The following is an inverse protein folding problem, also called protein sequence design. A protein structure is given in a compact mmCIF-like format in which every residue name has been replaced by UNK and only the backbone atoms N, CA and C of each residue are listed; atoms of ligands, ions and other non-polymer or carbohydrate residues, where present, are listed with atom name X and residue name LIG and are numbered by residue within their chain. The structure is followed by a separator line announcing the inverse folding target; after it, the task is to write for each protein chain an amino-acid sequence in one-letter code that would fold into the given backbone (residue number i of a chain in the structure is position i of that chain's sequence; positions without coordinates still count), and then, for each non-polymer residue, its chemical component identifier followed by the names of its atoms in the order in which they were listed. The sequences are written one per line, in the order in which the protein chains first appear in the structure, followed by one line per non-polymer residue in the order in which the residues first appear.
data_IF_921029498689
#
_entry.id   IF_921029498689
#
_cell.length_a   1.000
_cell.length_b   1.000
_cell.length_c   1.000
_cell.angle_alpha   90.00
_cell.angle_beta   90.00
_cell.angle_gamma   90.00
#
_symmetry.space_group_name_H-M   'P 1'
#
loop_
_entity.id
_entity.type
_entity.pdbx_description
1 polymer ?
#
# COMPACT_ATOMS: atom_id res chain seq x y z
N UNK A 1 27.16 1.69 36.27
CA UNK A 1 27.16 1.26 34.98
C UNK A 1 27.15 2.86 34.49
N UNK A 2 25.70 3.57 34.71
CA UNK A 2 25.59 5.53 34.26
C UNK A 2 26.38 6.25 35.35
N UNK A 3 26.57 5.92 36.70
CA UNK A 3 27.41 6.67 37.76
C UNK A 3 27.81 8.26 37.12
N UNK A 4 29.06 7.63 36.30
CA UNK A 4 30.11 8.48 35.94
C UNK A 4 30.12 9.19 34.27
N UNK A 5 28.54 8.93 33.94
CA UNK A 5 28.05 9.04 32.38
C UNK A 5 27.09 10.05 32.02
N UNK A 6 27.60 11.11 31.05
CA UNK A 6 25.94 12.12 30.66
C UNK A 6 25.01 10.54 30.08
N UNK A 7 24.00 11.51 30.05
CA UNK A 7 22.84 10.90 29.50
C UNK A 7 23.24 10.01 27.81
N UNK A 8 23.82 11.33 27.23
CA UNK A 8 24.38 10.95 25.54
C UNK A 8 25.35 9.94 25.90
N UNK A 9 26.02 9.88 26.66
CA UNK A 9 26.95 8.72 26.87
C UNK A 9 26.32 7.58 27.42
N UNK A 10 25.32 7.07 28.18
CA UNK A 10 24.53 6.14 28.09
C UNK A 10 23.55 5.91 27.20
N UNK A 11 22.84 6.80 26.89
CA UNK A 11 22.13 6.64 25.09
C UNK A 11 23.44 5.94 24.13
N UNK A 12 24.46 6.20 23.64
CA UNK A 12 25.25 5.59 22.74
C UNK A 12 26.02 4.65 23.47
N UNK A 13 25.89 4.41 24.49
CA UNK A 13 26.04 2.81 24.80
C UNK A 13 25.38 2.10 24.94
N UNK A 14 24.44 1.99 24.94
CA UNK A 14 22.92 1.23 24.99
C UNK A 14 22.76 0.90 23.57
N UNK A 15 22.68 1.63 22.50
CA UNK A 15 22.50 1.75 21.23
C UNK A 15 23.81 0.73 20.72
N UNK A 16 24.84 0.56 20.98
CA UNK A 16 25.81 0.12 20.44
C UNK A 16 25.50 -1.23 21.19
N UNK A 17 24.95 -1.79 22.78
CA UNK A 17 24.81 -2.90 23.08
C UNK A 17 23.56 -3.51 22.35
N UNK A 18 22.55 -2.58 21.83
CA UNK A 18 21.68 -3.55 20.75
C UNK A 18 22.16 -3.66 19.32
N UNK A 19 23.20 -3.03 18.94
CA UNK A 19 23.68 -3.18 17.72
C UNK A 19 24.46 -4.29 17.56
N UNK A 20 25.78 -4.54 18.96
CA UNK A 20 26.28 -5.93 19.26
C UNK A 20 25.07 -7.33 19.63
N UNK A 21 24.04 -6.87 19.90
CA UNK A 21 23.07 -7.90 20.33
C UNK A 21 22.58 -8.51 18.96
N UNK A 22 22.33 -7.45 18.08
CA UNK A 22 21.32 -7.93 16.67
C UNK A 22 22.43 -8.62 15.78
N UNK A 23 23.88 -8.26 16.22
CA UNK A 23 24.70 -8.73 14.67
C UNK A 23 24.67 -10.39 15.46
N UNK A 24 24.76 -10.56 16.68
CA UNK A 24 25.14 -11.73 17.16
C UNK A 24 24.17 -12.92 16.68
N UNK A 25 22.67 -12.12 17.26
CA UNK A 25 21.73 -13.14 17.34
C UNK A 25 20.89 -13.32 16.36
N UNK A 26 20.81 -12.05 15.55
CA UNK A 26 19.47 -11.48 14.71
C UNK A 26 20.11 -11.92 12.73
N UNK A 27 21.41 -11.40 13.11
CA UNK A 27 22.31 -11.59 11.35
C UNK A 27 22.26 -12.68 10.79
N UNK A 28 22.31 -14.28 12.09
CA UNK A 28 23.05 -15.12 11.31
C UNK A 28 21.73 -15.43 10.58
N UNK A 29 21.90 -15.30 8.95
CA UNK A 29 21.06 -16.36 8.30
C UNK A 29 21.83 -17.64 8.14
N UNK A 30 20.40 -18.61 8.37
CA UNK A 30 20.62 -19.78 7.95
C UNK A 30 20.41 -20.40 6.93
N UNK A 31 21.12 -21.02 5.86
CA UNK A 31 20.83 -20.92 4.31
C UNK A 31 20.20 -21.92 4.13
N UNK A 32 19.39 -21.65 3.29
CA UNK A 32 18.45 -22.64 2.67
C UNK A 32 18.75 -24.37 2.61
N UNK A 33 17.95 -25.23 3.30
CA UNK A 33 18.40 -26.03 2.67
C UNK A 33 16.93 -27.17 1.96
N UNK A 34 17.51 -27.74 1.29
CA UNK A 34 15.99 -28.94 0.65
C UNK A 34 14.91 -29.33 1.39
N UNK A 35 13.98 -29.03 1.17
CA UNK A 35 12.49 -29.29 2.61
C UNK A 35 12.46 -28.16 3.13
N UNK A 36 13.24 -27.49 3.71
CA UNK A 36 13.24 -25.93 4.06
C UNK A 36 11.95 -25.28 3.45
N UNK A 37 11.01 -24.63 4.68
CA UNK A 37 9.60 -24.10 4.08
C UNK A 37 10.23 -22.65 3.36
N UNK A 38 9.43 -22.20 2.69
CA UNK A 38 10.17 -21.38 1.60
C UNK A 38 8.51 -19.99 1.42
N UNK A 39 8.65 -19.45 2.63
CA UNK A 39 7.41 -18.52 2.89
C UNK A 39 7.25 -17.03 1.69
N UNK A 40 5.96 -16.95 1.37
CA UNK A 40 6.05 -15.89 0.64
C UNK A 40 6.15 -14.60 0.77
N UNK A 41 6.51 -14.04 2.14
CA UNK A 41 7.07 -12.82 2.22
C UNK A 41 7.45 -13.23 3.97
N UNK A 42 8.95 -12.48 4.05
CA UNK A 42 9.32 -12.39 5.52
C UNK A 42 10.00 -10.97 5.48
N UNK A 43 10.10 -10.58 6.28
CA UNK A 43 11.20 -9.07 7.18
C UNK A 43 11.94 -9.21 6.98
N UNK A 44 12.93 -8.30 6.34
CA UNK A 44 14.42 -7.91 6.11
C UNK A 44 14.65 -6.93 6.63
N UNK A 45 15.63 -6.92 7.73
CA UNK A 45 16.10 -6.32 8.26
C UNK A 45 17.56 -6.66 9.07
N UNK A 46 18.48 -5.65 9.90
CA UNK A 46 19.46 -5.50 10.37
C UNK A 46 19.58 -5.11 11.98
N UNK A 47 20.29 -4.84 12.55
CA UNK A 47 20.93 -3.81 13.60
C UNK A 47 20.12 -2.58 13.53
N UNK A 48 20.09 -1.45 12.55
CA UNK A 48 19.54 -0.16 12.17
C UNK A 48 18.43 -0.13 12.38
N UNK A 49 17.12 -1.04 11.98
CA UNK A 49 16.03 -1.00 12.83
C UNK A 49 16.06 -0.96 14.28
N UNK A 50 16.72 -1.98 14.71
CA UNK A 50 16.67 -2.35 16.29
C UNK A 50 17.02 -1.25 16.49
N UNK A 51 18.16 -1.02 16.59
CA UNK A 51 18.98 0.37 17.47
C UNK A 51 18.37 1.48 17.28
N UNK A 52 17.04 1.86 16.03
CA UNK A 52 16.31 3.45 16.10
C UNK A 52 15.52 3.03 16.87
N UNK A 53 14.73 1.42 16.86
CA UNK A 53 13.74 1.57 18.02
C UNK A 53 13.69 1.64 19.14
N UNK A 54 15.16 1.10 19.42
CA UNK A 54 15.39 1.33 20.54
C UNK A 54 16.02 2.88 21.20
N UNK A 55 16.27 3.82 20.47
CA UNK A 55 16.58 5.20 19.98
C UNK A 55 15.63 5.86 20.69
N UNK A 56 14.28 5.37 19.32
CA UNK A 56 12.82 6.02 20.15
C UNK A 56 12.40 6.03 21.49
N UNK A 57 12.53 4.87 22.01
CA UNK A 57 12.16 4.32 22.88
C UNK A 57 12.34 4.59 23.96
N UNK A 58 14.34 5.51 24.31
CA UNK A 58 14.46 6.61 25.43
C UNK A 58 14.30 7.16 25.40
N UNK A 59 13.62 8.00 24.35
CA UNK A 59 12.69 9.45 24.69
C UNK A 59 11.52 9.18 25.36
N UNK A 60 11.01 7.89 25.46
CA UNK A 60 9.63 7.66 25.75
C UNK A 60 9.14 8.65 25.30
N UNK A 61 8.96 9.44 23.95
CA UNK A 61 8.07 10.17 23.30
C UNK A 61 7.42 8.96 22.17
N UNK A 62 5.75 8.54 22.95
CA UNK A 62 4.96 7.62 22.40
C UNK A 62 4.00 7.87 21.57
N UNK A 63 4.03 9.36 20.81
CA UNK A 63 3.12 9.74 19.53
C UNK A 63 3.91 10.25 18.97
N UNK A 64 3.83 10.02 17.28
CA UNK A 64 4.07 11.45 16.68
C UNK A 64 5.44 12.28 17.01
N UNK A 65 6.47 11.94 16.87
CA UNK A 65 7.74 12.41 17.18
C UNK A 65 8.71 12.94 15.79
N UNK A 66 9.88 13.10 16.81
CA UNK A 66 10.84 13.61 15.36
C UNK A 66 11.53 11.90 14.13
N UNK A 67 11.46 11.04 14.43
CA UNK A 67 10.80 10.24 13.58
C UNK A 67 10.16 10.25 12.50
N UNK A 68 8.88 10.47 13.15
CA UNK A 68 7.68 11.07 12.11
C UNK A 68 8.23 11.31 11.18
N UNK A 69 8.75 12.74 12.06
CA UNK A 69 8.86 14.10 10.80
C UNK A 69 10.28 13.52 10.02
N UNK A 70 11.09 12.84 10.13
CA UNK A 70 12.48 12.11 9.44
C UNK A 70 11.58 11.50 8.11
N UNK A 71 11.03 10.63 8.78
CA UNK A 71 10.61 9.97 7.71
C UNK A 71 9.43 10.59 7.29
N UNK A 72 8.49 11.07 7.41
CA UNK A 72 7.39 11.90 6.67
C UNK A 72 8.52 12.55 5.12
N UNK A 73 9.36 13.81 5.65
CA UNK A 73 10.44 14.42 4.47
C UNK A 73 11.31 13.68 4.03
N UNK A 74 11.87 12.46 4.28
CA UNK A 74 12.78 11.79 3.27
C UNK A 74 11.69 10.83 2.35
N UNK A 75 10.47 10.06 3.26
CA UNK A 75 9.75 9.62 2.22
C UNK A 75 9.30 10.39 1.15
N UNK A 76 8.56 11.39 1.35
CA UNK A 76 8.23 12.45 0.46
C UNK A 76 9.42 13.08 -0.67
N UNK A 77 10.59 13.12 -0.11
CA UNK A 77 11.59 12.79 -0.66
C UNK A 77 11.93 12.38 -2.20
N UNK A 78 11.86 10.94 -1.52
CA UNK A 78 12.14 9.50 -2.12
C UNK A 78 11.32 9.34 -3.30
N UNK A 79 9.73 10.00 -3.00
CA UNK A 79 8.48 9.61 -3.80
C UNK A 79 8.54 10.89 -5.09
N UNK A 80 9.29 12.18 -4.90
CA UNK A 80 9.02 13.04 -5.59
C UNK A 80 8.07 13.52 -5.26
N UNK A 81 7.63 14.12 -4.07
CA UNK A 81 6.29 14.46 -3.75
C UNK A 81 6.68 15.64 -2.87
N UNK A 82 5.49 16.62 -3.09
CA UNK A 82 5.89 18.12 -1.63
C UNK A 82 4.82 17.38 -0.46
N UNK A 83 4.30 16.53 0.06
CA UNK A 83 3.97 16.21 1.39
C UNK A 83 3.65 14.56 1.41
N UNK A 84 3.67 14.07 2.81
CA UNK A 84 3.39 12.98 3.03
C UNK A 84 3.27 12.98 4.33
N UNK A 85 2.34 12.23 4.67
CA UNK A 85 1.42 11.90 6.27
C UNK A 85 1.51 10.88 6.51
N UNK A 86 2.47 10.01 7.50
CA UNK A 86 2.25 9.00 8.18
C UNK A 86 1.05 8.10 8.92
N UNK A 87 0.52 7.54 8.69
CA UNK A 87 -0.35 6.68 9.30
C UNK A 87 -0.11 5.19 10.19
N UNK A 88 -1.15 4.74 10.74
CA UNK A 88 -0.78 3.44 11.58
C UNK A 88 -1.36 2.33 10.28
N UNK A 89 -1.23 2.36 9.94
CA UNK A 89 -1.32 1.47 8.55
C UNK A 89 -1.73 1.69 6.87
N UNK A 90 -1.56 0.77 6.19
CA UNK A 90 -2.15 0.89 4.56
C UNK A 90 -3.66 1.03 4.64
N UNK A 91 -4.39 0.08 5.62
CA UNK A 91 -5.80 0.46 5.61
C UNK A 91 -6.20 1.42 6.10
N UNK A 92 -5.50 2.45 6.52
CA UNK A 92 -5.99 3.77 7.34
C UNK A 92 -5.20 4.76 6.18
N UNK A 93 -4.40 4.62 5.61
CA UNK A 93 -4.11 5.40 4.50
C UNK A 93 -4.93 5.47 3.21
N UNK A 94 -5.89 4.41 2.80
CA UNK A 94 -6.62 3.95 1.55
C UNK A 94 -7.96 4.83 2.41
N UNK A 95 -8.31 4.45 3.86
CA UNK A 95 -9.53 5.20 4.62
C UNK A 95 -9.49 6.81 4.19
N UNK A 96 -8.16 7.38 4.44
CA UNK A 96 -7.63 8.83 4.60
C UNK A 96 -8.13 9.31 3.50
N UNK A 97 -7.09 8.61 1.88
CA UNK A 97 -7.04 9.04 0.73
C UNK A 97 -8.41 9.29 0.18
N UNK A 98 -9.71 8.22 0.35
CA UNK A 98 -10.84 8.26 0.01
C UNK A 98 -11.65 9.66 1.07
N UNK A 99 -11.51 9.40 2.41
CA UNK A 99 -12.12 10.29 2.62
C UNK A 99 -11.59 11.88 2.93
N UNK A 100 -10.61 12.42 2.77
CA UNK A 100 -10.06 13.40 2.28
C UNK A 100 -10.82 14.11 0.85
N UNK A 101 -11.58 13.14 -0.10
CA UNK A 101 -11.99 13.43 -1.20
C UNK A 101 -13.93 13.70 -0.82
N UNK A 102 -14.20 13.68 0.65
CA UNK A 102 -14.89 13.75 0.79
C UNK A 102 -15.41 15.21 1.68
N UNK A 103 -14.25 16.02 1.93
CA UNK A 103 -14.16 17.32 2.38
C UNK A 103 -14.92 18.39 2.11
N UNK A 104 -15.96 19.01 2.56
CA UNK A 104 -16.73 20.27 1.88
C UNK A 104 -15.50 21.60 1.29
N UNK A 105 -14.04 21.48 1.87
CA UNK A 105 -13.49 21.79 0.95
C UNK A 105 -12.83 22.05 -0.30
N UNK A 106 -13.75 20.84 -0.91
CA UNK A 106 -12.99 20.55 -1.90
C UNK A 106 -14.51 21.30 -2.99
N UNK A 107 -15.72 21.81 -2.26
CA UNK A 107 -16.64 22.20 -2.82
C UNK A 107 -17.38 21.20 -4.06
N UNK A 108 -17.27 21.56 -5.54
CA UNK A 108 -18.13 21.04 -6.45
C UNK A 108 -17.57 19.72 -6.47
N UNK A 109 -16.27 19.38 -6.13
CA UNK A 109 -15.39 18.01 -6.19
C UNK A 109 -15.05 17.11 -5.42
N UNK A 110 -16.12 17.55 -4.04
CA UNK A 110 -16.14 17.29 -2.79
C UNK A 110 -17.17 15.56 -3.26
N UNK A 111 -16.78 14.23 -2.92
CA UNK A 111 -17.68 12.93 -2.95
C UNK A 111 -18.86 13.03 -1.59
N UNK A 112 -19.90 12.89 -2.27
CA UNK A 112 -20.93 12.88 -1.40
C UNK A 112 -21.84 11.05 -1.64
N UNK A 113 -22.26 11.09 -0.05
CA UNK A 113 -22.87 9.78 -0.35
C UNK A 113 -24.00 9.39 -1.94
N UNK A 114 -24.05 8.54 -2.23
CA UNK A 114 -24.51 7.96 -3.72
C UNK A 114 -24.00 8.31 -4.83
N UNK A 115 -22.56 8.92 -4.48
CA UNK A 115 -21.77 9.25 -5.55
C UNK A 115 -20.64 7.55 -6.04
N UNK A 116 -20.56 7.96 -7.48
CA UNK A 116 -20.05 6.64 -7.56
C UNK A 116 -18.38 6.84 -7.47
N UNK A 117 -17.52 5.53 -7.51
CA UNK A 117 -15.71 5.61 -7.32
C UNK A 117 -16.17 4.56 -8.40
N UNK A 118 -15.20 4.63 -9.20
CA UNK A 118 -14.54 3.19 -10.29
C UNK A 118 -13.64 2.82 -9.38
N UNK A 119 -13.87 1.22 -9.65
CA UNK A 119 -12.52 0.23 -8.47
C UNK A 119 -12.67 -1.10 -9.62
N UNK A 120 -11.79 -1.81 -9.07
CA UNK A 120 -11.90 -3.42 -9.58
C UNK A 120 -12.59 -4.50 -8.36
N UNK A 121 -13.13 -5.44 -8.66
CA UNK A 121 -13.11 -6.63 -7.55
C UNK A 121 -12.18 -7.22 -7.51
N UNK A 122 -11.39 -8.00 -8.29
CA UNK A 122 -10.32 -8.28 -8.01
C UNK A 122 -8.92 -7.72 -7.60
N UNK A 123 -9.46 -7.45 -6.15
CA UNK A 123 -8.86 -6.39 -5.10
C UNK A 123 -8.72 -6.59 -4.03
N UNK A 124 -7.84 -5.63 -3.34
CA UNK A 124 -7.96 -5.98 -1.72
C UNK A 124 -8.87 -5.16 -1.09
N UNK A 125 -9.48 -5.46 0.06
CA UNK A 125 -10.54 -5.35 0.49
C UNK A 125 -10.93 -3.39 1.33
N UNK A 126 -9.97 -3.23 1.51
CA UNK A 126 -9.38 -2.00 2.13
C UNK A 126 -9.12 -1.24 0.66
N UNK A 127 -8.92 -0.94 -0.64
CA UNK A 127 -9.38 -0.55 -1.63
C UNK A 127 -10.33 0.16 -1.77
N UNK A 128 -11.84 -0.72 -1.54
CA UNK A 128 -13.37 -1.05 -1.75
C UNK A 128 -13.93 -0.37 -0.30
N UNK A 129 -13.73 -0.30 0.83
CA UNK A 129 -14.34 -0.70 1.94
C UNK A 129 -15.01 0.84 2.28
N UNK A 130 -13.83 2.12 2.48
CA UNK A 130 -14.03 3.06 2.44
C UNK A 130 -15.31 3.81 1.84
N UNK A 131 -15.19 3.50 0.60
CA UNK A 131 -16.43 3.85 -0.36
C UNK A 131 -17.23 3.48 0.32
N UNK A 132 -17.97 2.32 0.45
CA UNK A 132 -19.17 1.30 0.66
C UNK A 132 -19.55 1.97 2.15
N UNK A 133 -18.75 2.24 3.49
CA UNK A 133 -18.57 2.73 4.49
C UNK A 133 -19.08 3.74 4.46
N UNK A 134 -18.44 5.16 3.73
CA UNK A 134 -19.22 6.43 3.40
C UNK A 134 -20.46 6.21 3.08
N UNK A 135 -20.93 5.37 2.32
CA UNK A 135 -22.02 5.21 1.21
C UNK A 135 -22.12 5.93 -0.20
N UNK A 136 -20.64 5.85 -0.41
CA UNK A 136 -20.67 6.08 -1.72
C UNK A 136 -20.70 4.88 -2.56
N UNK A 137 -21.04 4.88 -3.90
CA UNK A 137 -21.37 3.16 -4.77
C UNK A 137 -19.94 2.76 -5.88
N UNK A 138 -19.67 2.07 -5.10
CA UNK A 138 -18.15 1.45 -5.92
C UNK A 138 -19.01 0.72 -7.41
N UNK A 139 -18.20 1.50 -8.22
CA UNK A 139 -18.50 0.62 -9.67
C UNK A 139 -17.12 -0.03 -9.97
N UNK A 140 -17.71 -1.23 -10.42
CA UNK A 140 -16.75 -2.53 -10.71
C UNK A 140 -16.40 -3.16 -11.88
N UNK A 141 -15.63 -2.62 -12.84
CA UNK A 141 -14.79 -2.86 -13.97
C UNK A 141 -13.89 -4.23 -13.69
N UNK A 142 -13.73 -4.91 -14.83
CA UNK A 142 -13.34 -6.22 -15.00
C UNK A 142 -11.59 -5.46 -15.15
N UNK A 143 -10.89 -6.64 -15.32
CA UNK A 143 -9.16 -6.59 -15.32
C UNK A 143 -8.78 -7.53 -16.50
N UNK A 144 -7.65 -7.13 -16.97
CA UNK A 144 -6.94 -7.77 -17.86
C UNK A 144 -5.70 -8.97 -17.13
N UNK A 145 -5.58 -10.17 -18.25
CA UNK A 145 -5.19 -11.10 -17.67
C UNK A 145 -4.06 -11.27 -19.23
N UNK A 146 -2.75 -11.26 -18.88
CA UNK A 146 -1.56 -11.69 -17.58
C UNK A 146 -1.48 -10.55 -16.88
N UNK A 147 -2.03 -8.96 -17.25
CA UNK A 147 -1.64 -7.76 -15.86
C UNK A 147 -2.02 -7.64 -14.83
N UNK A 148 -3.29 -8.38 -14.44
CA UNK A 148 -4.19 -8.79 -13.47
C UNK A 148 -4.91 -6.82 -12.81
N UNK A 149 -4.79 -6.17 -13.64
CA UNK A 149 -5.25 -4.47 -13.22
C UNK A 149 -6.56 -4.28 -13.94
N UNK A 150 -6.99 -3.69 -13.88
CA UNK A 150 -8.37 -2.92 -14.70
C UNK A 150 -7.67 -2.52 -16.27
N UNK A 151 -9.15 -3.29 -16.75
CA UNK A 151 -8.90 -2.89 -17.97
C UNK A 151 -9.13 -1.44 -18.74
N UNK A 152 -8.42 -0.66 -18.87
CA UNK A 152 -8.83 0.84 -19.19
C UNK A 152 -9.41 0.81 -20.55
N UNK A 153 -10.07 -0.34 -21.77
CA UNK A 153 -10.73 -0.09 -22.74
C UNK A 153 -12.05 -0.47 -22.00
N UNK A 154 -12.64 -0.80 -20.65
CA UNK A 154 -14.02 -0.72 -20.59
C UNK A 154 -14.53 0.28 -19.36
N UNK A 155 -13.68 1.34 -19.25
CA UNK A 155 -13.94 2.49 -18.52
C UNK A 155 -14.87 3.37 -18.67
N UNK A 156 -15.00 3.91 -19.97
CA UNK A 156 -15.62 4.85 -20.88
C UNK A 156 -17.84 3.68 -20.27
N UNK A 157 -16.96 2.53 -20.19
CA UNK A 157 -19.11 2.42 -20.17
C UNK A 157 -19.18 1.98 -18.55
N UNK A 158 -17.68 2.35 -17.65
CA UNK A 158 -18.15 2.58 -16.24
C UNK A 158 -18.47 3.85 -15.75
N UNK A 159 -18.50 5.09 -16.46
CA UNK A 159 -18.36 6.25 -16.18
C UNK A 159 -20.23 6.94 -16.24
N UNK A 160 -20.66 7.44 -15.21
CA UNK A 160 -21.69 8.58 -15.11
C UNK A 160 -21.77 9.88 -14.63
N UNK A 161 -23.21 10.49 -14.64
CA UNK A 161 -22.96 11.83 -13.93
C UNK A 161 -22.42 11.82 -12.80
N UNK A 162 -22.51 10.64 -11.85
CA UNK A 162 -22.35 10.53 -10.33
C UNK A 162 -20.85 9.89 -9.98
N UNK A 163 -20.16 9.46 -11.32
CA UNK A 163 -18.99 9.57 -10.93
C UNK A 163 -18.04 10.47 -10.76
N UNK A 164 -17.07 10.29 -9.47
CA UNK A 164 -16.38 11.57 -8.79
C UNK A 164 -15.04 10.93 -8.94
N UNK A 165 -14.68 9.86 -9.05
CA UNK A 165 -13.22 9.65 -8.77
C UNK A 165 -13.17 8.07 -9.25
N UNK A 166 -11.80 7.58 -9.41
CA UNK A 166 -11.16 6.13 -9.51
C UNK A 166 -10.23 5.71 -8.65
N UNK A 167 -10.21 4.64 -7.78
CA UNK A 167 -9.26 4.55 -6.89
C UNK A 167 -9.07 2.59 -7.15
N UNK A 168 -7.50 2.36 -7.76
CA UNK A 168 -7.04 1.30 -7.82
C UNK A 168 -5.91 1.22 -7.37
N UNK A 169 -5.63 -0.15 -7.21
CA UNK A 169 -4.87 -0.69 -6.58
C UNK A 169 -3.50 -1.12 -8.13
N UNK A 170 -2.32 -1.07 -7.68
CA UNK A 170 -1.04 -1.47 -8.43
C UNK A 170 -1.18 -2.81 -8.06
N UNK A 171 -1.61 -4.14 -8.73
CA UNK A 171 -1.58 -5.64 -8.60
C UNK A 171 -0.24 -6.04 -8.24
N UNK A 172 -0.32 -6.15 -7.10
CA UNK A 172 1.61 -7.11 -6.77
C UNK A 172 2.48 -6.24 -7.06
N UNK A 173 2.57 -5.26 -7.46
CA UNK A 173 3.89 -4.57 -7.61
C UNK A 173 3.60 -3.93 -9.39
N UNK A 174 2.77 -4.55 -10.38
CA UNK A 174 2.27 -4.39 -11.23
C UNK A 174 1.58 -3.43 -11.78
N UNK A 175 2.02 -2.14 -11.93
CA UNK A 175 1.56 -0.74 -12.27
C UNK A 175 0.36 -0.98 -13.42
N UNK A 176 -0.78 -0.47 -13.32
CA UNK A 176 -1.72 -0.38 -14.02
C UNK A 176 -1.89 0.71 -14.71
N UNK A 177 -2.44 0.64 -15.96
CA UNK A 177 -1.83 1.27 -17.32
C UNK A 177 -2.35 2.61 -17.03
N UNK A 178 -1.54 3.31 -16.15
CA UNK A 178 -1.75 4.82 -15.34
C UNK A 178 -1.60 5.79 -16.66
N UNK A 179 -1.13 5.55 -18.04
CA UNK A 179 -1.32 6.71 -18.78
C UNK A 179 -3.03 7.00 -19.58
N UNK A 180 -3.47 5.39 -19.66
CA UNK A 180 -4.76 5.77 -20.17
C UNK A 180 -5.45 6.17 -18.98
N UNK A 181 -5.55 5.78 -17.78
CA UNK A 181 -6.32 5.90 -16.57
C UNK A 181 -6.02 6.89 -16.00
N UNK A 182 -5.30 7.75 -16.20
CA UNK A 182 -4.90 9.13 -16.01
C UNK A 182 -5.47 9.94 -17.28
N UNK A 183 -5.39 9.80 -18.20
CA UNK A 183 -6.19 10.27 -19.15
C UNK A 183 -7.65 10.49 -19.30
N UNK A 184 -8.30 9.58 -18.95
CA UNK A 184 -9.65 9.37 -18.88
C UNK A 184 -10.14 10.01 -17.61
N UNK A 185 -9.31 10.02 -16.30
CA UNK A 185 -9.66 11.06 -15.04
C UNK A 185 -9.63 12.33 -15.64
N UNK A 186 -8.50 12.96 -16.28
CA UNK A 186 -8.30 13.76 -16.99
C UNK A 186 -9.95 15.03 -17.78
N UNK A 187 -10.84 13.24 -18.85
CA UNK A 187 -11.23 14.05 -19.29
C UNK A 187 -13.10 14.43 -18.46
N UNK A 188 -13.00 13.27 -17.32
CA UNK A 188 -14.34 13.43 -17.15
C UNK A 188 -14.12 14.29 -15.79
N UNK A 189 -13.16 14.63 -15.21
CA UNK A 189 -12.79 15.64 -14.13
C UNK A 189 -12.77 14.65 -12.84
N UNK A 190 -12.42 13.41 -13.13
CA UNK A 190 -12.61 12.64 -11.88
C UNK A 190 -11.23 12.60 -10.93
N UNK A 191 -11.38 12.57 -9.35
CA UNK A 191 -10.02 11.99 -8.78
C UNK A 191 -9.64 10.90 -9.33
N UNK A 192 -8.28 10.59 -8.93
CA UNK A 192 -7.37 9.83 -8.92
C UNK A 192 -6.80 9.26 -7.79
N UNK A 193 -7.15 7.89 -7.04
CA UNK A 193 -6.36 7.39 -5.70
C UNK A 193 -5.16 6.18 -6.38
N UNK A 194 -4.28 5.87 -6.10
CA UNK A 194 -3.38 4.90 -6.50
C UNK A 194 -3.18 4.35 -4.95
N UNK A 195 -3.95 3.04 -4.76
CA UNK A 195 -3.32 2.65 -3.96
C UNK A 195 -1.89 1.53 -4.01
N UNK A 196 -0.59 2.14 -3.59
CA UNK A 196 0.65 1.75 -3.70
C UNK A 196 0.88 0.85 -2.86
N UNK A 197 0.11 0.03 -2.10
CA UNK A 197 0.41 -0.79 -1.09
C UNK A 197 1.13 -1.80 -1.46
N UNK A 198 1.52 -2.39 -2.53
CA UNK A 198 1.82 -3.84 -3.12
C UNK A 198 2.95 -3.37 -3.97
N UNK A 199 3.07 -1.55 -4.41
CA UNK A 199 3.76 -1.38 -5.98
C UNK A 199 4.70 -0.15 -5.10
N UNK A 200 5.81 0.03 -4.19
CA UNK A 200 6.12 1.00 -3.75
C UNK A 200 7.66 0.89 -4.33
N UNK A 201 8.38 1.51 -4.89
CA UNK A 201 9.60 1.61 -5.91
C UNK A 201 9.18 1.10 -6.99
N UNK A 202 7.78 1.08 -7.66
CA UNK A 202 7.21 1.06 -9.19
C UNK A 202 7.34 1.79 -10.10
N UNK A 203 7.71 2.01 -11.19
CA UNK A 203 7.79 3.16 -12.08
C UNK A 203 7.07 2.97 -12.97
N UNK A 204 6.54 4.02 -13.57
CA UNK A 204 5.60 4.25 -14.87
C UNK A 204 6.44 5.29 -15.60
N UNK A 205 6.64 5.23 -16.90
CA UNK A 205 7.02 6.61 -18.13
C UNK A 205 5.74 7.14 -18.69
N UNK A 206 5.28 7.95 -18.51
CA UNK A 206 4.41 8.95 -18.80
C UNK A 206 4.95 10.33 -19.32
N UNK A 207 4.38 10.19 -20.29
CA UNK A 207 4.55 11.44 -21.22
C UNK A 207 6.45 11.90 -21.59
N UNK A 208 6.93 10.44 -21.72
CA UNK A 208 8.49 10.72 -21.82
C UNK A 208 9.09 10.97 -20.59
N UNK A 209 8.86 10.63 -18.70
CA UNK A 209 9.04 10.88 -17.95
C UNK A 209 8.75 9.54 -17.07
N UNK A 210 9.97 8.57 -16.55
CA UNK A 210 9.72 7.68 -15.56
C UNK A 210 9.10 8.13 -14.46
N UNK A 211 8.32 8.09 -13.81
CA UNK A 211 7.60 8.45 -12.59
C UNK A 211 7.46 7.38 -11.76
N UNK A 212 7.72 7.35 -9.74
CA UNK A 212 7.39 6.64 -9.27
C UNK A 212 5.43 6.41 -9.07
N UNK A 213 5.34 5.02 -9.32
CA UNK A 213 3.80 5.07 -8.72
C UNK A 213 3.35 5.51 -7.80
N UNK A 214 2.38 6.10 -7.14
CA UNK A 214 1.74 6.37 -6.10
C UNK A 214 1.70 7.62 -6.38
N UNK A 215 2.37 8.55 -7.68
CA UNK A 215 2.93 9.98 -7.63
C UNK A 215 2.41 10.87 -9.03
N UNK A 216 1.42 9.63 -9.35
CA UNK A 216 0.87 10.24 -11.17
C UNK A 216 -0.53 10.74 -10.69
N UNK A 217 -1.15 9.86 -9.87
CA UNK A 217 -3.15 10.64 -9.53
C UNK A 217 -2.82 11.57 -8.58
N UNK A 218 -3.68 11.94 -8.03
CA UNK A 218 -3.75 13.07 -7.05
C UNK A 218 -3.46 12.89 -5.38
N UNK A 219 -3.58 11.37 -4.97
CA UNK A 219 -3.85 10.99 -3.62
C UNK A 219 -2.82 9.85 -4.18
N UNK A 220 -1.66 9.21 -3.48
CA UNK A 220 -1.17 8.00 -3.73
C UNK A 220 -1.00 7.51 -2.19
N UNK A 221 -0.88 6.07 -1.61
CA UNK A 221 -0.72 5.43 -0.82
C UNK A 221 -0.14 4.50 -0.53
N UNK A 222 0.58 4.20 0.81
CA UNK A 222 1.40 3.15 1.00
C UNK A 222 1.03 2.06 2.82
N UNK A 223 1.27 0.82 2.17
CA UNK A 223 1.71 0.51 3.41
C UNK A 223 2.89 -0.41 3.74
N UNK A 224 2.93 -0.21 5.05
CA UNK A 224 4.16 -0.97 5.57
C UNK A 224 4.13 -1.59 6.47
N UNK A 225 3.37 -2.56 6.73
CA UNK A 225 2.77 -4.09 7.36
C UNK A 225 4.23 -4.89 6.72
N UNK A 226 4.28 -5.72 7.33
CA UNK A 226 5.47 -7.19 7.38
C UNK A 226 5.88 -8.08 5.67
N UNK A 227 4.82 -8.13 5.58
CA UNK A 227 5.08 -8.46 3.68
C UNK A 227 5.19 -7.47 2.71
N UNK A 228 4.76 -6.24 3.24
CA UNK A 228 5.37 -5.30 2.18
C UNK A 228 6.24 -4.80 1.49
N UNK A 229 6.50 -3.89 0.63
CA UNK A 229 8.59 -3.70 0.17
C UNK A 229 9.40 -3.47 1.38
N UNK A 230 8.77 -2.73 2.16
CA UNK A 230 9.48 -2.52 3.62
C UNK A 230 8.24 -2.53 4.46
N UNK A 231 9.34 -2.30 6.07
CA UNK A 231 8.28 -2.74 7.32
C UNK A 231 8.26 -1.87 8.51
N UNK A 232 7.23 -1.22 9.04
CA UNK A 232 7.11 -0.84 10.23
C UNK A 232 7.00 -1.57 11.75
N UNK A 233 6.29 -2.79 11.17
CA UNK A 233 5.92 -3.96 11.91
C UNK A 233 4.10 -3.48 11.51
N UNK A 234 3.38 -2.39 12.12
CA UNK A 234 2.66 -1.68 11.44
C UNK A 234 2.95 -0.35 10.62
N UNK A 235 2.13 0.01 9.90
CA UNK A 235 2.62 1.54 9.28
C UNK A 235 1.45 1.83 8.25
N UNK A 236 1.76 3.16 7.31
CA UNK A 236 1.35 3.22 6.54
C UNK A 236 1.24 4.92 5.85
N UNK A 237 1.29 5.52 4.94
CA UNK A 237 1.07 6.70 4.38
C UNK A 237 0.52 7.26 3.14
N UNK A 238 0.20 8.14 3.19
CA UNK A 238 -0.63 8.81 2.48
C UNK A 238 0.11 10.37 1.81
N UNK A 239 0.18 10.45 0.82
CA UNK A 239 0.80 11.74 -0.31
C UNK A 239 0.38 11.98 -1.38
N UNK A 240 0.92 13.45 -1.54
CA UNK A 240 -0.03 14.31 -2.54
C UNK A 240 0.90 15.17 -2.77
N UNK A 241 1.08 15.75 -4.44
CA UNK A 241 1.41 17.18 -4.32
C UNK A 241 0.69 18.58 -3.76
N UNK A 242 -0.74 18.23 -3.71
CA UNK A 242 -1.75 19.54 -3.71
C UNK A 242 -1.65 19.81 -2.36
N UNK A 243 -1.31 20.63 -1.73
CA UNK A 243 -1.25 21.23 -0.52
C UNK A 243 -3.03 21.01 0.07
N UNK A 244 -3.90 21.62 -0.19
CA UNK A 244 -5.53 21.70 0.61
C UNK A 244 -5.57 19.95 0.95
N UNK A 245 -5.18 19.01 -0.22
CA UNK A 245 -5.16 17.85 -0.17
C UNK A 245 -4.75 17.34 1.57
N UNK A 246 -3.29 17.93 1.54
CA UNK A 246 -2.54 17.57 2.56
C UNK A 246 -3.12 18.05 3.91
N UNK A 247 -4.08 19.04 3.66
CA UNK A 247 -4.61 19.83 4.67
C UNK A 247 -5.47 19.23 5.50
N UNK A 248 -6.73 18.24 4.83
CA UNK A 248 -7.53 17.59 4.47
C UNK A 248 -7.29 16.33 5.20
N UNK A 249 -6.47 15.49 4.61
CA UNK A 249 -5.77 14.36 5.26
C UNK A 249 -5.24 14.32 6.65
N UNK A 250 -4.37 15.45 6.79
CA UNK A 250 -3.81 15.77 8.15
C UNK A 250 -5.56 16.07 9.71
N UNK A 251 -5.90 16.81 8.75
CA UNK A 251 -6.96 17.57 9.21
C UNK A 251 -8.29 15.95 9.46
N UNK A 252 -8.68 15.11 9.10
CA UNK A 252 -9.04 13.61 9.23
C UNK A 252 -8.14 12.64 9.67
N UNK A 253 -7.13 12.62 9.84
CA UNK A 253 -5.93 12.03 10.55
C UNK A 253 -6.11 12.15 11.69
N UNK A 254 -6.36 13.61 12.15
CA UNK A 254 -6.11 14.05 13.83
C UNK A 254 -7.38 14.35 14.23
N UNK A 255 -7.94 13.50 14.34
CA UNK A 255 -10.00 14.11 15.09
C UNK A 255 -10.55 15.13 14.23
N UNK A 256 -10.63 15.31 13.11
CA UNK A 256 -11.10 16.82 11.94
C UNK A 256 -10.54 17.70 12.43
N UNK A 257 -9.28 18.42 13.10
CA UNK A 257 -8.67 19.47 13.32
C UNK A 257 -8.66 20.13 12.61
N UNK A 258 -9.32 21.55 12.38
CA UNK A 258 -8.69 22.91 11.91
C UNK A 258 -6.97 22.91 11.94
N UNK A 259 -6.98 22.82 12.94
CA UNK A 259 -5.58 23.21 13.69
C UNK A 259 -4.57 22.02 13.04
N UNK A 260 -3.23 22.92 12.32
CA UNK A 260 -1.94 21.72 11.82
C UNK A 260 -0.85 21.95 12.97
N UNK A 261 -0.90 21.89 13.67
CA UNK A 261 -0.17 22.15 15.18
C UNK A 261 0.53 20.49 15.00
N UNK A 262 1.22 19.96 15.10
CA UNK A 262 2.14 18.86 15.89
C UNK A 262 1.68 18.67 17.02
N UNK A 263 2.10 17.69 17.33
CA UNK A 263 1.57 16.72 19.43
C UNK A 263 3.06 17.82 20.03
N UNK A 264 2.40 18.19 20.91
CA UNK A 264 3.42 18.84 21.85
C UNK A 264 3.91 20.69 21.13
N UNK A 265 2.80 20.64 20.17
CA UNK A 265 3.69 22.41 19.43
C UNK A 265 1.62 23.00 19.99
N UNK A 266 2.30 24.39 19.49
CA UNK A 266 1.38 25.21 20.05
C UNK A 266 1.12 26.50 18.92
N UNK A 267 -0.03 26.83 18.65
CA UNK A 267 0.09 28.94 17.91
C UNK A 267 1.03 28.72 16.97
N UNK A 268 1.57 27.60 15.87
CA UNK A 268 2.46 27.83 15.04
C UNK A 268 1.93 28.68 13.99
N UNK A 269 0.58 28.81 13.62
CA UNK A 269 -0.19 29.53 13.13
C UNK A 269 0.11 31.17 13.46
N UNK A 270 0.22 31.81 14.78
CA UNK A 270 0.16 33.07 15.69
C UNK A 270 -1.48 32.83 15.73
N UNK A 271 -2.59 32.54 15.56
CA UNK A 271 -3.66 33.00 15.32
C UNK A 271 -4.46 32.05 16.51
N UNK A 272 -4.01 31.89 17.61
CA UNK A 272 -5.10 30.96 18.37
C UNK A 272 -6.19 30.79 18.71
N UNK A 273 -6.11 32.32 19.55
CA UNK A 273 -7.15 33.08 20.07
C UNK A 273 -7.82 34.60 19.16
N UNK A 274 -7.76 34.24 18.02
CA UNK A 274 -7.96 35.96 17.83
C UNK A 274 -9.14 35.80 16.08
N UNK A 275 -9.27 34.62 15.74
CA UNK A 275 -10.28 33.90 14.66
C UNK A 275 -11.45 33.85 15.31
N UNK A 276 -12.59 34.13 14.30
CA UNK A 276 -13.87 33.81 14.33
C UNK A 276 -13.83 32.17 13.83
N UNK A 277 -14.78 31.47 14.06
CA UNK A 277 -14.69 29.75 13.10
C UNK A 277 -15.98 29.45 13.32
N UNK A 278 -16.85 29.65 12.41
CA UNK A 278 -18.59 29.33 12.19
C UNK A 278 -19.23 30.28 13.44
N UNK A 279 -20.08 29.26 14.45
CA UNK A 279 -21.08 29.64 15.33
C UNK A 279 -19.84 30.15 16.72
N UNK A 280 -18.86 29.57 16.63
CA UNK A 280 -17.96 29.36 17.73
C UNK A 280 -17.96 30.98 18.33
N UNK A 281 -17.69 31.13 19.69
CA UNK A 281 -17.30 32.28 20.08
C UNK A 281 -15.89 32.91 19.26
N UNK A 282 -16.24 34.63 19.50
CA UNK A 282 -14.77 35.38 18.74
C UNK A 282 -13.48 34.70 20.11
N UNK A 283 -12.49 34.35 18.91
CA UNK A 283 -11.11 33.74 19.76
C UNK A 283 -11.36 32.32 20.56
N UNK A 284 -12.34 31.71 20.22
CA UNK A 284 -12.41 30.30 20.66
C UNK A 284 -10.55 29.93 20.03
N UNK A 285 -10.33 28.69 21.20
CA UNK A 285 -9.33 28.23 21.02
C UNK A 285 -9.23 27.58 19.64
N UNK A 286 -8.14 27.95 18.79
CA UNK A 286 -8.16 27.14 17.23
C UNK A 286 -7.51 25.58 17.53
N UNK A 287 -6.81 25.49 18.67
CA UNK A 287 -6.68 23.70 18.77
C UNK A 287 -7.69 22.67 18.88
N UNK A 288 -8.79 23.49 19.12
CA UNK A 288 -10.41 22.57 19.39
C UNK A 288 -11.47 23.40 18.48
N UNK A 289 -11.19 23.23 17.21
CA UNK A 289 -12.25 23.94 15.83
C UNK A 289 -11.84 22.49 15.53
N UNK A 290 -12.77 22.16 14.76
CA UNK A 290 -12.96 20.84 14.07
C UNK A 290 -13.82 21.08 12.74
N UNK A 291 -13.02 21.29 11.79
CA UNK A 291 -13.74 21.24 10.29
C UNK A 291 -14.32 19.96 9.56
N UNK A 292 -13.56 18.69 9.99
CA UNK A 292 -14.55 17.42 9.48
C UNK A 292 -14.53 16.53 10.71
N UNK A 293 -15.16 15.32 10.67
CA UNK A 293 -15.39 14.32 11.47
C UNK A 293 -14.10 13.57 11.06
N UNK A 294 -13.23 13.38 12.14
CA UNK A 294 -12.06 12.79 11.35
C UNK A 294 -11.68 11.68 12.00
N UNK A 295 -10.49 10.89 12.35
CA UNK A 295 -10.27 9.32 13.00
C UNK A 295 -8.54 9.82 13.87
N UNK A 296 -8.46 9.23 14.83
CA UNK A 296 -6.46 9.42 15.31
C UNK A 296 -5.89 8.28 14.43
N UNK A 297 -5.27 8.31 13.79
CA UNK A 297 -4.92 7.28 12.78
C UNK A 297 -3.47 7.35 12.88
N UNK A 298 -2.84 8.37 13.67
CA UNK A 298 -1.98 8.93 13.63
C UNK A 298 -0.90 7.16 14.10
N UNK A 299 0.17 6.97 13.62
CA UNK A 299 1.42 5.71 13.81
C UNK A 299 2.39 6.36 15.08
N UNK A 300 2.93 5.88 16.03
CA UNK A 300 3.54 5.72 17.26
C UNK A 300 5.34 6.72 16.37
N UNK A 301 6.14 7.18 17.22
CA UNK A 301 7.51 7.35 16.87
C UNK A 301 8.40 6.59 16.77
N UNK A 302 8.00 5.10 17.40
CA UNK A 302 8.77 3.62 17.25
C UNK A 302 8.34 3.42 16.31
N UNK A 303 7.60 3.09 15.17
CA UNK A 303 7.01 2.52 14.26
C UNK A 303 7.76 3.63 12.84
N UNK A 304 7.72 4.95 13.00
CA UNK A 304 8.36 5.99 12.37
C UNK A 304 9.95 5.57 12.47
N UNK A 305 10.65 5.21 13.80
CA UNK A 305 12.08 4.55 14.17
C UNK A 305 12.64 3.80 12.96
N UNK A 306 11.65 2.72 12.87
CA UNK A 306 12.07 1.18 12.01
C UNK A 306 11.77 1.94 10.66
N UNK A 307 10.72 2.52 10.87
CA UNK A 307 10.20 3.08 8.82
C UNK A 307 11.54 3.95 8.57
N UNK A 308 12.47 4.78 9.43
CA UNK A 308 13.61 5.54 8.69
C UNK A 308 14.53 4.44 8.28
N UNK A 309 14.92 3.59 9.10
CA UNK A 309 15.93 2.83 8.45
C UNK A 309 15.75 1.45 7.73
N UNK A 310 14.87 1.08 7.62
CA UNK A 310 13.98 0.72 6.23
C UNK A 310 14.11 1.16 5.01
N UNK A 311 14.00 2.52 5.44
CA UNK A 311 13.68 3.61 4.14
C UNK A 311 15.18 3.97 3.17
N UNK A 312 16.31 3.56 4.28
CA UNK A 312 17.47 3.51 3.49
C UNK A 312 18.56 2.84 2.79
N UNK A 313 17.59 1.37 3.42
CA UNK A 313 17.96 -0.33 2.32
C UNK A 313 17.11 -0.04 1.22
N UNK A 314 15.49 0.55 1.00
CA UNK A 314 14.83 0.22 0.29
C UNK A 314 15.09 0.19 -1.16
N UNK A 315 16.22 0.89 -1.73
CA UNK A 315 16.78 0.97 -3.55
C UNK A 315 17.06 -0.72 -3.15
N UNK A 316 17.98 -0.96 -2.57
CA UNK A 316 18.46 -2.73 -2.95
C UNK A 316 17.23 -3.94 -2.35
N UNK A 317 16.02 -3.49 -1.84
CA UNK A 317 15.13 -4.45 -2.01
C UNK A 317 14.46 -4.09 -3.34
N UNK A 318 14.07 -3.13 -3.49
CA UNK A 318 13.45 -3.11 -5.44
C UNK A 318 13.92 -4.06 -5.90
N UNK A 319 15.58 -3.72 -6.06
CA UNK A 319 16.54 -4.63 -6.95
C UNK A 319 16.22 -6.17 -6.86
N UNK A 320 16.28 -6.50 -5.72
CA UNK A 320 16.35 -7.56 -5.69
C UNK A 320 14.72 -8.16 -6.01
N UNK A 321 13.47 -7.64 -5.66
CA UNK A 321 12.27 -8.40 -6.05
C UNK A 321 12.50 -8.07 -7.41
N UNK A 322 12.90 -7.53 -7.92
CA UNK A 322 12.93 -7.03 -9.45
C UNK A 322 13.93 -8.72 -9.98
N UNK A 323 15.40 -8.50 -9.69
CA UNK A 323 15.68 -10.05 -9.66
C UNK A 323 15.47 -10.89 -9.16
N UNK A 324 14.54 -11.35 -8.25
CA UNK A 324 13.84 -13.05 -7.79
C UNK A 324 12.70 -12.96 -9.32
N UNK A 325 11.57 -12.05 -8.98
CA UNK A 325 10.81 -12.07 -10.29
C UNK A 325 11.25 -12.67 -11.57
N UNK A 326 12.03 -12.07 -12.31
CA UNK A 326 12.76 -12.57 -13.51
C UNK A 326 13.37 -13.53 -13.64
N UNK A 327 13.91 -14.00 -12.42
CA UNK A 327 15.17 -15.67 -12.21
C UNK A 327 13.43 -16.45 -12.25
N UNK A 328 12.20 -16.41 -11.57
CA UNK A 328 11.32 -17.46 -11.69
C UNK A 328 10.69 -17.37 -12.80
N UNK A 329 10.68 -15.81 -13.88
CA UNK A 329 9.89 -15.88 -14.58
C UNK A 329 10.70 -17.05 -16.20
N UNK A 330 12.86 -16.54 -15.99
CA UNK A 330 13.39 -17.78 -16.68
C UNK A 330 12.75 -18.90 -16.07
N UNK A 331 12.93 -19.34 -14.70
CA UNK A 331 12.87 -20.37 -14.64
C UNK A 331 11.47 -21.18 -15.10
N UNK A 332 10.15 -20.90 -15.11
CA UNK A 332 9.31 -21.35 -15.56
C UNK A 332 8.95 -21.21 -16.72
N UNK A 333 9.70 -20.69 -17.88
CA UNK A 333 9.43 -21.17 -19.07
C UNK A 333 9.87 -22.48 -19.10
N UNK A 334 8.71 -23.18 -20.51
CA UNK A 334 8.01 -24.33 -20.80
C UNK A 334 7.19 -24.93 -20.13
N UNK A 335 6.42 -24.02 -19.42
CA UNK A 335 5.39 -24.24 -18.76
C UNK A 335 4.07 -23.58 -19.27
N UNK A 336 3.93 -22.88 -20.28
CA UNK A 336 3.06 -21.86 -21.02
C UNK A 336 1.88 -22.97 -21.59
N UNK A 337 1.72 -23.47 -21.80
CA UNK A 337 1.01 -24.50 -22.25
C UNK A 337 0.03 -25.27 -21.51
N UNK A 338 0.41 -25.04 -19.95
CA UNK A 338 -0.28 -25.51 -18.84
C UNK A 338 -0.89 -24.33 -17.47
N UNK A 339 0.16 -22.71 -18.30
CA UNK A 339 0.00 -21.79 -16.99
C UNK A 339 -0.14 -20.42 -17.69
N UNK A 340 -0.60 -19.67 -17.65
CA UNK A 340 -0.15 -18.15 -17.79
C UNK A 340 0.96 -17.57 -16.98
N UNK A 341 2.13 -17.10 -16.82
CA UNK A 341 2.67 -16.25 -16.42
C UNK A 341 2.36 -14.83 -16.40
N UNK A 342 3.18 -14.20 -15.72
CA UNK A 342 2.52 -12.67 -14.99
C UNK A 342 3.71 -11.88 -15.95
N UNK A 343 2.79 -11.10 -17.26
CA UNK A 343 3.42 -9.83 -17.84
C UNK A 343 3.52 -8.63 -17.02
N UNK A 344 4.22 -7.65 -17.27
CA UNK A 344 4.36 -6.00 -17.17
C UNK A 344 3.19 -5.22 -17.48
N UNK A 345 3.14 -4.57 -17.14
CA UNK A 345 2.07 -3.75 -17.82
C UNK A 345 3.39 -2.22 -18.79
N UNK A 346 2.62 -2.41 -20.27
CA UNK A 346 3.59 -1.53 -21.00
C UNK A 346 4.14 -0.30 -20.16
N UNK A 347 5.31 0.16 -20.32
CA UNK A 347 5.92 1.44 -20.08
C UNK A 347 5.96 1.30 -18.44
N UNK A 348 5.66 0.14 -18.16
CA UNK A 348 6.13 0.12 -16.76
C UNK A 348 7.72 -0.71 -16.30
N UNK A 349 8.00 -0.64 -15.02
CA UNK A 349 8.94 -1.26 -14.09
C UNK A 349 8.74 -1.54 -12.76
N UNK A 350 8.19 -2.57 -13.02
CA UNK A 350 7.73 -2.88 -11.79
C UNK A 350 8.53 -3.50 -10.68
N UNK A 351 8.51 -2.63 -9.11
CA UNK A 351 8.63 -3.54 -8.08
C UNK A 351 7.73 -4.68 -7.37
N UNK A 352 7.95 -5.82 -8.15
CA UNK A 352 7.11 -6.93 -7.91
C UNK A 352 7.09 -7.22 -6.62
N UNK A 353 5.75 -7.52 -5.76
CA UNK A 353 5.42 -8.39 -4.45
C UNK A 353 5.29 -9.63 -4.76
N UNK A 354 4.74 -10.04 -5.70
CA UNK A 354 4.07 -11.52 -5.52
C UNK A 354 4.84 -12.04 -7.27
N UNK A 355 4.13 -13.21 -7.75
CA UNK A 355 4.65 -13.68 -8.77
C UNK A 355 3.36 -14.59 -9.11
N UNK A 356 2.59 -14.02 -9.63
CA UNK A 356 0.92 -14.34 -10.13
C UNK A 356 1.27 -15.33 -11.55
N UNK A 357 0.25 -16.21 -10.81
CA UNK A 357 0.40 -17.78 -12.01
C UNK A 357 -1.42 -17.79 -12.44
N UNK A 358 -1.84 -17.72 -13.16
CA UNK A 358 -2.88 -18.33 -13.64
C UNK A 358 -2.99 -19.67 -14.32
N UNK A 359 -3.49 -20.38 -13.41
CA UNK A 359 -4.27 -22.08 -14.81
C UNK A 359 -4.49 -21.94 -16.21
N UNK A 360 -3.76 -22.55 -17.01
CA UNK A 360 -4.91 -22.88 -18.27
C UNK A 360 -5.95 -23.79 -17.62
N UNK A 361 -7.13 -23.91 -18.60
CA UNK A 361 -7.71 -25.25 -18.83
C UNK A 361 -7.18 -26.56 -18.64
N UNK A 362 -7.89 -27.30 -18.08
CA UNK A 362 -7.30 -28.84 -17.85
C UNK A 362 -6.31 -28.52 -16.34
N UNK A 363 -6.04 -27.57 -15.77
CA UNK A 363 -4.77 -27.52 -15.08
C UNK A 363 -5.78 -27.20 -13.43
N UNK A 364 -6.05 -27.92 -12.40
CA UNK A 364 -6.75 -27.83 -11.12
C UNK A 364 -5.84 -27.38 -10.49
N UNK A 365 -6.55 -25.72 -10.19
CA UNK A 365 -5.55 -24.89 -9.24
C UNK A 365 -5.72 -25.31 -8.00
N UNK A 366 -5.98 -25.50 -7.34
CA UNK A 366 -6.80 -26.31 -6.02
C UNK A 366 -5.66 -27.24 -5.98
N UNK A 367 -5.43 -28.86 -6.28
CA UNK A 367 -4.67 -29.53 -6.55
C UNK A 367 -3.33 -29.08 -7.28
N UNK A 368 -2.78 -28.24 -7.96
CA UNK A 368 -1.83 -27.53 -7.95
C UNK A 368 -1.02 -26.85 -6.65
N UNK A 369 -1.71 -26.02 -6.50
CA UNK A 369 -1.18 -25.14 -5.18
C UNK A 369 -1.23 -26.54 -4.00
N UNK A 370 -1.89 -27.69 -3.49
CA UNK A 370 -1.72 -28.53 -2.38
C UNK A 370 -0.50 -28.94 -2.67
N UNK A 371 0.08 -29.51 -4.08
CA UNK A 371 1.17 -30.22 -3.89
C UNK A 371 2.35 -29.35 -3.94
N UNK A 372 2.19 -28.35 -4.46
CA UNK A 372 3.16 -27.29 -4.02
C UNK A 372 3.79 -26.40 -2.35
N UNK A 373 2.33 -26.19 -1.83
CA UNK A 373 2.35 -26.02 -0.34
C UNK A 373 2.73 -27.16 0.43
N UNK A 374 2.39 -28.57 -0.25
CA UNK A 374 3.10 -29.91 0.33
C UNK A 374 4.60 -29.76 0.35
N UNK A 375 5.25 -29.29 -1.25
CA UNK A 375 6.98 -29.26 -1.26
C UNK A 375 7.75 -27.93 -0.38
N UNK A 376 6.61 -27.22 0.55
CA UNK A 376 7.20 -26.11 1.35
C UNK A 376 7.09 -25.13 1.15
N UNK A 377 6.61 -24.90 -0.39
CA UNK A 377 6.33 -23.69 -0.83
C UNK A 377 4.96 -22.80 -0.69
N UNK A 378 5.20 -22.18 0.12
CA UNK A 378 3.83 -20.99 0.11
C UNK A 378 3.07 -20.13 -0.77
N UNK A 379 1.90 -20.58 -0.80
CA UNK A 379 0.78 -19.67 -1.80
C UNK A 379 0.59 -19.10 -1.26
N UNK A 380 -0.30 -17.43 -1.97
CA UNK A 380 -1.23 -17.30 -1.77
C UNK A 380 -2.46 -17.03 -2.71
N UNK A 381 -3.48 -16.65 -2.19
CA UNK A 381 -4.63 -16.42 -3.47
C UNK A 381 -4.06 -14.60 -3.75
N UNK A 382 -4.94 -14.29 -5.16
CA UNK A 382 -4.89 -12.94 -5.51
C UNK A 382 -6.17 -12.21 -4.67
N UNK A 383 -5.53 -11.24 -3.69
CA UNK A 383 -6.81 -10.27 -2.81
C UNK A 383 -7.92 -11.58 -2.50
N UNK A 384 -8.95 -10.44 -3.13
CA UNK A 384 -10.74 -11.31 -2.77
C UNK A 384 -10.95 -11.86 -3.80
N UNK A 385 -9.77 -12.40 -4.93
CA UNK A 385 -10.48 -12.51 -6.47
C UNK A 385 -11.62 -12.02 -6.69
N UNK A 386 -12.82 -12.27 -6.10
CA UNK A 386 -13.77 -11.87 -6.35
C UNK A 386 -14.55 -11.17 -5.62
N UNK A 387 -14.46 -9.48 -5.16
CA UNK A 387 -14.71 -9.50 -3.59
C UNK A 387 -16.33 -9.11 -3.78
N UNK A 388 -17.03 -8.73 -4.82
CA UNK A 388 -18.39 -9.25 -4.65
C UNK A 388 -18.83 -10.50 -4.61
N UNK A 389 -18.27 -11.34 -4.26
CA UNK A 389 -18.93 -12.59 -3.91
C UNK A 389 -18.64 -13.47 -2.75
N UNK A 390 -18.09 -12.47 -1.98
CA UNK A 390 -18.03 -12.88 -0.43
C UNK A 390 -18.95 -12.28 0.28
N UNK A 391 -19.07 -12.92 1.34
CA UNK A 391 -20.35 -12.87 2.36
C UNK A 391 -20.69 -11.42 2.84
N UNK A 392 -19.51 -10.42 3.12
CA UNK A 392 -19.47 -9.67 3.11
C UNK A 392 -20.00 -8.62 2.06
N UNK A 393 -20.98 -9.16 1.01
CA UNK A 393 -21.71 -8.63 -0.30
C UNK A 393 -22.81 -8.94 -0.31
N UNK A 394 -23.67 -9.81 0.79
CA UNK A 394 -24.66 -10.80 0.74
C UNK A 394 -25.86 -9.69 0.53
N UNK A 395 -26.08 -9.01 1.48
CA UNK A 395 -27.07 -7.86 1.18
C UNK A 395 -26.77 -6.95 -0.31
N UNK A 396 -26.13 -6.78 -0.07
CA UNK A 396 -26.10 -5.91 -1.21
C UNK A 396 -26.65 -6.78 -2.76
N UNK A 397 -26.07 -7.56 -2.84
CA UNK A 397 -26.45 -8.64 -3.83
C UNK A 397 -27.84 -9.24 -3.97
N UNK A 398 -28.49 -9.10 -2.28
CA UNK A 398 -30.23 -9.68 -2.46
C UNK A 398 -30.66 -8.25 -2.40
N UNK A 399 -30.33 -6.97 -2.64
CA UNK A 399 -31.25 -5.71 -2.76
C UNK A 399 -30.82 -5.24 -3.83
N UNK A 400 -29.47 -5.94 -4.58
CA UNK A 400 -28.88 -4.82 -6.17
C UNK A 400 -28.82 -3.51 -6.06
N UNK A 401 -28.35 -2.90 -4.30
CA UNK A 401 -28.52 -1.74 -4.11
C UNK A 401 -26.48 -1.83 -3.42
N UNK A 402 -26.28 -0.55 -3.49
CA UNK A 402 -25.32 0.32 -2.89
C UNK A 402 -23.74 -0.47 -3.94
N UNK A 403 -23.67 -1.02 -4.87
CA UNK A 403 -22.55 -1.31 -5.71
C UNK A 403 -23.02 -1.68 -7.26
N UNK A 404 -22.57 -1.44 -8.41
CA UNK A 404 -22.79 -1.56 -9.70
C UNK A 404 -21.85 -2.02 -10.71
N UNK A 405 -21.76 -3.11 -11.32
CA UNK A 405 -20.63 -3.75 -12.12
C UNK A 405 -21.44 -3.19 -13.79
N UNK A 406 -20.04 -2.91 -14.08
CA UNK A 406 -20.18 -2.09 -15.68
C UNK A 406 -19.77 -3.39 -16.43
N UNK A 407 -20.04 -3.30 -17.21
CA UNK A 407 -20.24 -4.83 -18.22
C UNK A 407 -20.22 -6.20 -17.51
N UNK A 408 -19.32 -7.02 -17.79
CA UNK A 408 -18.74 -8.52 -17.33
C UNK A 408 -17.77 -8.21 -16.48
N UNK A 409 -17.73 -9.40 -15.61
CA UNK A 409 -16.54 -9.92 -14.83
C UNK A 409 -15.68 -11.33 -15.01
N UNK A 410 -15.54 -11.62 -16.36
CA UNK A 410 -15.03 -12.73 -16.22
C UNK A 410 -14.02 -13.21 -16.11
N UNK A 411 -12.53 -11.95 -16.28
CA UNK A 411 -11.63 -12.20 -15.77
C UNK A 411 -11.73 -12.41 -14.56
N UNK A 412 -12.26 -11.29 -13.64
CA UNK A 412 -12.50 -11.24 -12.35
C UNK A 412 -12.67 -12.44 -11.47
N UNK A 413 -13.70 -13.53 -12.19
CA UNK A 413 -14.21 -14.80 -11.82
C UNK A 413 -13.20 -15.45 -12.16
N UNK A 414 -12.17 -15.61 -13.27
CA UNK A 414 -10.99 -16.95 -13.23
C UNK A 414 -10.39 -16.39 -12.83
N UNK A 415 -10.33 -15.12 -12.29
CA UNK A 415 -8.45 -14.80 -11.53
C UNK A 415 -9.28 -15.72 -9.96
N UNK A 416 -9.88 -15.52 -9.26
CA UNK A 416 -10.64 -16.29 -8.56
C UNK A 416 -10.47 -17.57 -8.30
N UNK A 417 -10.83 -18.24 -9.57
CA UNK A 417 -11.05 -19.67 -9.55
C UNK A 417 -9.47 -20.32 -10.14
N UNK A 418 -8.77 -19.44 -10.99
CA UNK A 418 -7.75 -20.30 -11.67
C UNK A 418 -6.32 -19.76 -11.21
N UNK A 419 -5.99 -18.42 -10.17
CA UNK A 419 -5.05 -17.60 -10.02
C UNK A 419 -4.74 -18.08 -8.50
N UNK A 420 -3.43 -18.08 -8.17
CA UNK A 420 -2.69 -18.02 -7.02
C UNK A 420 -1.33 -17.55 -7.34
N UNK A 421 -0.51 -16.54 -6.19
CA UNK A 421 0.74 -16.49 -6.33
C UNK A 421 1.68 -16.79 -5.63
N UNK A 422 3.12 -16.55 -6.08
CA UNK A 422 4.51 -16.82 -4.72
C UNK A 422 5.23 -15.46 -4.80
N UNK A 423 5.91 -16.05 -3.46
CA UNK A 423 6.76 -14.81 -2.83
C UNK A 423 7.95 -14.70 -4.00
N UNK A 424 8.16 -12.91 -3.88
CA UNK A 424 9.07 -12.95 -4.56
C UNK A 424 9.87 -12.08 -3.53
N UNK A 425 10.19 -11.59 -2.31
CA UNK A 425 10.84 -10.63 -1.30
C UNK A 425 12.19 -10.88 -1.51
N UNK A 426 12.79 -9.82 -0.65
CA UNK A 426 14.07 -9.50 -0.63
C UNK A 426 15.19 -10.85 -0.26
N UNK A 427 14.69 -11.09 1.01
CA UNK A 427 14.94 -12.04 1.52
C UNK A 427 14.97 -13.43 1.15
N UNK A 428 14.94 -13.86 0.03
CA UNK A 428 14.82 -14.99 -1.25
C UNK A 428 16.54 -15.38 -1.24
N UNK A 429 17.14 -16.18 -1.53
CA UNK A 429 18.08 -16.62 -2.09
C UNK A 429 17.95 -17.27 -3.39
N UNK A 430 18.70 -17.62 -4.35
CA UNK A 430 18.67 -18.29 -5.87
C UNK A 430 18.43 -19.54 -5.44
N UNK A 431 18.86 -20.37 -4.65
CA UNK A 431 18.60 -21.92 -4.11
C UNK A 431 17.22 -22.00 -3.68
N UNK A 432 16.55 -20.96 -2.97
CA UNK A 432 14.95 -20.78 -2.64
C UNK A 432 14.06 -20.92 -4.39
N UNK A 433 14.61 -19.86 -4.70
CA UNK A 433 13.93 -19.45 -6.48
C UNK A 433 14.26 -20.88 -7.29
N UNK A 434 14.93 -21.67 -6.86
CA UNK A 434 15.26 -22.89 -7.98
C UNK A 434 14.24 -23.96 -7.39
N UNK A 435 14.52 -24.42 -6.20
CA UNK A 435 13.26 -25.24 -5.47
C UNK A 435 11.59 -24.30 -5.32
N UNK A 436 11.31 -23.40 -5.53
CA UNK A 436 10.07 -22.61 -5.84
C UNK A 436 9.77 -22.92 -7.11
N UNK A 437 10.85 -23.30 -8.56
CA UNK A 437 10.68 -23.64 -9.73
C UNK A 437 10.48 -24.86 -9.95
N UNK A 438 11.34 -25.97 -8.99
CA UNK A 438 10.99 -26.99 -9.17
C UNK A 438 9.63 -27.89 -8.78
N UNK A 439 9.52 -27.19 -7.39
CA UNK A 439 8.15 -27.33 -6.93
C UNK A 439 6.93 -27.05 -7.98
N UNK A 440 6.86 -26.43 -8.61
CA UNK A 440 5.46 -25.89 -9.39
C UNK A 440 5.85 -26.98 -10.97
N UNK A 441 7.08 -27.16 -11.39
CA UNK A 441 7.30 -27.92 -12.32
C UNK A 441 6.83 -29.47 -12.02
N UNK A 442 7.50 -29.99 -11.13
CA UNK A 442 6.87 -31.14 -10.44
C UNK A 442 5.12 -31.64 -9.94
N UNK A 443 4.63 -30.63 -9.92
CA UNK A 443 3.44 -30.58 -9.24
C UNK A 443 3.01 -30.27 -10.34
N UNK A 444 3.03 -29.98 -11.53
CA UNK A 444 2.30 -29.89 -12.90
C UNK A 444 2.51 -31.39 -13.51
N UNK A 445 3.07 -31.99 -13.35
CA UNK A 445 3.57 -33.78 -13.96
C UNK A 445 2.12 -34.69 -12.94
#
# INVERSE_FOLDING_TARGET
MFEEMTEQQAREQILEMTKEYCEKYHNQKKPYKKGDRIPYASRVYDADEMVNLVDSSLEFWLTSGRFTKEFESEFAKYLGVKYCSLVNSGSSANLLAFMALTSPLLKERQILPGDEVITVAAGFPTTVAPVIQYGAVPVFVDVAIPQYNIDPNLLEQAVSEKTKAVMLAHTLGNPFDLKAVKDFCDRHNLWLIEDNCDALGSRYTIDGESRLTGTIGDIGTSSFYPPHHMTMGEGGAVYTKNPLLHKIVRSFRDWGRDCVCAPGQDNLCGHRFDRQYGELPLGYDHKYVYSHFGYNLKATDMQAAVGCAQLRKFPSFVERRIHNFNYLKEALKGTEDKLILPEACENSEPSWFGFLITCREGVDRNQLVQKIEEKGVQTRMLFAGNLIKHPCFDQMRATGKGYRVAGSLENTDRIMMDTFWIGVYPGMTDAMLDAMADAIKEALE
#
